data_IF_783463409736
#
_entry.id   IF_783463409736
#
_cell.length_a   1.000
_cell.length_b   1.000
_cell.length_c   1.000
_cell.angle_alpha   90.00
_cell.angle_beta   90.00
_cell.angle_gamma   90.00
#
_symmetry.space_group_name_H-M   'P 1'
#
loop_
_entity.id
_entity.type
_entity.pdbx_description
1 polymer ?
#
# COMPACT_ATOMS: atom_id res chain seq x y z
N UNK A 1 -55.81 -56.20 -21.36
CA UNK A 1 -54.90 -55.24 -21.96
C UNK A 1 -54.00 -54.33 -21.15
N UNK A 2 -53.41 -54.10 -21.51
CA UNK A 2 -52.97 -53.22 -20.36
C UNK A 2 -52.80 -51.33 -20.99
N UNK A 3 -52.87 -50.77 -19.44
CA UNK A 3 -52.17 -49.69 -19.60
C UNK A 3 -52.68 -48.63 -18.10
N UNK A 4 -52.24 -48.26 -17.05
CA UNK A 4 -50.61 -47.49 -16.56
C UNK A 4 -50.80 -45.93 -16.61
N UNK A 5 -50.73 -45.74 -15.46
CA UNK A 5 -50.34 -44.27 -14.57
C UNK A 5 -51.22 -43.17 -14.75
N UNK A 6 -50.90 -41.96 -14.33
CA UNK A 6 -50.41 -41.92 -13.13
C UNK A 6 -51.32 -40.63 -12.46
N UNK A 7 -51.55 -40.29 -10.75
CA UNK A 7 -51.69 -39.72 -10.12
C UNK A 7 -50.58 -38.09 -9.96
N UNK A 8 -51.20 -36.81 -10.90
CA UNK A 8 -50.44 -35.53 -10.53
C UNK A 8 -50.62 -35.11 -9.64
N UNK A 9 -48.94 -35.18 -8.76
CA UNK A 9 -48.50 -34.40 -7.80
C UNK A 9 -47.96 -33.38 -8.38
N UNK A 10 -48.74 -32.59 -8.25
CA UNK A 10 -48.55 -30.52 -8.17
C UNK A 10 -47.64 -30.17 -6.70
N UNK A 11 -46.60 -30.61 -6.34
CA UNK A 11 -46.12 -29.93 -5.62
C UNK A 11 -44.90 -29.65 -6.17
N UNK A 12 -45.27 -28.47 -6.51
CA UNK A 12 -44.30 -26.96 -6.80
C UNK A 12 -43.77 -27.15 -5.26
N UNK A 13 -42.06 -28.08 -5.44
CA UNK A 13 -41.15 -27.49 -4.04
C UNK A 13 -40.84 -25.74 -5.03
N UNK A 14 -41.29 -25.04 -4.71
CA UNK A 14 -40.41 -23.39 -4.29
C UNK A 14 -39.50 -23.71 -4.08
N UNK A 15 -38.30 -23.97 -4.28
CA UNK A 15 -36.71 -23.54 -3.61
C UNK A 15 -36.67 -22.59 -3.16
N UNK A 16 -37.09 -22.12 -1.73
CA UNK A 16 -36.44 -20.90 -1.33
C UNK A 16 -35.05 -20.25 -1.82
N UNK A 17 -35.06 -19.34 -2.70
CA UNK A 17 -33.20 -18.88 -2.82
C UNK A 17 -33.06 -17.91 -1.81
N UNK A 18 -32.59 -18.69 -1.17
CA UNK A 18 -31.86 -17.89 0.08
C UNK A 18 -30.81 -16.66 -0.28
N UNK A 19 -31.84 -15.64 -0.12
CA UNK A 19 -31.11 -14.16 -0.35
C UNK A 19 -29.83 -14.00 0.29
N UNK A 20 -29.08 -14.26 -0.10
CA UNK A 20 -27.51 -14.53 0.45
C UNK A 20 -27.18 -13.03 1.21
N UNK A 21 -27.29 -12.93 2.00
CA UNK A 21 -27.06 -11.32 3.49
C UNK A 21 -25.79 -11.23 2.48
N UNK A 22 -26.08 -9.94 2.42
CA UNK A 22 -24.93 -8.61 1.58
C UNK A 22 -24.74 -7.95 3.16
N UNK A 23 -23.23 -7.16 3.21
CA UNK A 23 -23.14 -6.39 4.79
C UNK A 23 -22.57 -5.06 3.78
N UNK A 24 -22.58 -3.79 5.06
CA UNK A 24 -21.65 -2.55 4.92
C UNK A 24 -20.41 -2.76 5.83
N UNK A 25 -19.75 -2.42 5.14
CA UNK A 25 -18.28 -2.09 5.95
C UNK A 25 -17.73 -0.98 6.11
N UNK A 26 -17.68 -1.32 7.47
CA UNK A 26 -17.10 0.35 8.11
C UNK A 26 -15.33 -0.07 8.31
N UNK A 27 -14.85 0.94 8.04
CA UNK A 27 -13.16 1.01 8.33
C UNK A 27 -13.16 1.99 9.21
N UNK A 28 -12.68 1.31 11.01
CA UNK A 28 -12.78 2.54 11.57
C UNK A 28 -10.91 2.89 11.86
N UNK A 29 -10.80 3.42 11.39
CA UNK A 29 -9.20 3.44 11.36
C UNK A 29 -8.58 4.24 12.78
N UNK A 30 -8.76 4.89 13.37
CA UNK A 30 -8.58 5.56 14.85
C UNK A 30 -7.19 5.42 15.04
N UNK A 31 -6.49 4.49 14.53
CA UNK A 31 -5.15 4.17 15.20
C UNK A 31 -4.04 4.00 13.65
N UNK A 32 -4.35 4.37 12.51
CA UNK A 32 -4.13 4.33 11.62
C UNK A 32 -4.51 3.27 10.62
N UNK A 33 -4.31 2.76 9.13
CA UNK A 33 -4.71 2.26 8.37
C UNK A 33 -3.75 2.08 7.25
N UNK A 34 -2.75 0.86 7.44
CA UNK A 34 -1.79 -0.19 6.33
C UNK A 34 -2.43 -1.38 5.68
N UNK A 35 -1.82 -1.61 5.00
CA UNK A 35 -2.14 -2.77 3.86
C UNK A 35 -2.71 -4.24 4.62
N UNK A 36 -1.51 -4.80 5.19
CA UNK A 36 -1.58 -5.57 6.22
C UNK A 36 -2.84 -5.27 7.65
N UNK A 37 -2.89 -4.25 7.70
CA UNK A 37 -3.96 -4.10 8.33
C UNK A 37 -5.60 -3.77 8.12
N UNK A 38 -6.08 -3.64 6.94
CA UNK A 38 -7.08 -4.11 6.07
C UNK A 38 -7.18 -5.40 5.86
N UNK A 39 -6.10 -6.16 5.15
CA UNK A 39 -5.92 -7.72 5.09
C UNK A 39 -6.60 -8.41 6.42
N UNK A 40 -5.50 -7.83 7.23
CA UNK A 40 -6.04 -8.56 8.76
C UNK A 40 -7.24 -8.78 9.26
N UNK A 41 -8.01 -7.20 9.20
CA UNK A 41 -9.75 -7.10 9.67
C UNK A 41 -10.37 -7.80 8.83
N UNK A 42 -10.15 -8.24 7.40
CA UNK A 42 -10.93 -8.66 6.78
C UNK A 42 -10.70 -10.18 7.21
N UNK A 43 -9.54 -10.75 7.21
CA UNK A 43 -9.46 -11.98 8.01
C UNK A 43 -9.86 -12.51 8.96
N UNK A 44 -9.62 -11.63 10.27
CA UNK A 44 -10.30 -11.80 11.60
C UNK A 44 -11.84 -11.55 11.27
N UNK A 45 -12.72 -10.64 10.91
CA UNK A 45 -13.88 -10.40 10.55
C UNK A 45 -14.68 -11.97 10.27
N UNK A 46 -14.05 -13.20 9.64
CA UNK A 46 -14.34 -13.95 9.44
C UNK A 46 -14.50 -15.38 10.02
N UNK A 47 -15.35 -15.94 9.85
CA UNK A 47 -15.43 -16.95 11.17
C UNK A 47 -14.65 -18.14 11.40
N UNK A 48 -13.83 -18.14 10.45
CA UNK A 48 -12.01 -18.87 10.53
C UNK A 48 -10.89 -17.96 9.21
N UNK A 49 -10.49 -17.78 9.84
CA UNK A 49 -9.29 -16.44 9.52
C UNK A 49 -8.35 -17.44 8.80
N UNK A 50 -8.00 -18.64 9.43
CA UNK A 50 -7.08 -19.32 8.30
C UNK A 50 -6.90 -19.87 7.64
N UNK A 51 -8.84 -20.25 7.28
CA UNK A 51 -9.35 -21.05 5.74
C UNK A 51 -9.40 -19.51 5.28
N UNK A 52 -9.55 -18.72 5.15
CA UNK A 52 -10.32 -17.63 4.19
C UNK A 52 -8.40 -17.02 4.13
N UNK A 53 -7.35 -16.57 4.74
CA UNK A 53 -5.89 -16.60 4.86
C UNK A 53 -5.78 -17.63 3.28
N UNK A 54 -5.95 -19.05 3.57
CA UNK A 54 -5.82 -20.08 2.54
C UNK A 54 -6.44 -19.87 1.09
N UNK A 55 -8.12 -19.37 1.19
CA UNK A 55 -8.53 -18.80 0.16
C UNK A 55 -8.24 -18.23 -0.73
N UNK A 56 -7.52 -16.92 0.32
CA UNK A 56 -6.92 -15.95 -0.36
C UNK A 56 -5.28 -15.85 -1.17
N UNK A 57 -4.80 -16.94 -0.65
CA UNK A 57 -3.24 -17.45 -1.35
C UNK A 57 -3.70 -17.99 -2.64
N UNK A 58 -4.60 -18.72 -2.43
CA UNK A 58 -4.90 -19.86 -3.60
C UNK A 58 -5.50 -19.45 -4.77
N UNK A 59 -6.79 -17.55 -4.49
CA UNK A 59 -7.43 -17.00 -5.52
C UNK A 59 -6.17 -16.69 -6.29
N UNK A 60 -5.25 -15.80 -5.64
CA UNK A 60 -3.83 -14.82 -6.24
C UNK A 60 -3.44 -15.57 -6.60
N UNK A 61 -2.35 -16.89 -6.38
CA UNK A 61 -1.42 -17.92 -6.66
C UNK A 61 -2.15 -18.60 -7.75
N UNK A 62 -3.53 -18.99 -7.90
CA UNK A 62 -4.00 -19.45 -9.97
C UNK A 62 -4.54 -18.57 -10.51
N UNK A 63 -4.89 -17.38 -9.78
CA UNK A 63 -5.73 -16.26 -10.34
C UNK A 63 -4.72 -15.75 -11.41
N UNK A 64 -3.24 -15.27 -10.55
CA UNK A 64 -2.28 -14.79 -10.93
C UNK A 64 -0.99 -15.53 -11.16
N UNK A 65 -0.55 -16.76 -11.80
CA UNK A 65 0.18 -17.81 -11.45
C UNK A 65 1.59 -17.35 -11.61
N UNK A 66 2.64 -15.81 -12.21
CA UNK A 66 3.17 -15.55 -12.00
C UNK A 66 3.95 -15.01 -10.91
N UNK A 67 2.80 -14.57 -9.80
CA UNK A 67 3.42 -14.84 -8.47
C UNK A 67 3.19 -16.08 -7.63
N UNK A 68 3.25 -17.07 -8.15
CA UNK A 68 2.57 -18.49 -7.70
C UNK A 68 4.37 -18.29 -6.80
N UNK A 69 4.32 -19.01 -5.67
CA UNK A 69 5.80 -18.89 -4.96
C UNK A 69 6.65 -17.77 -4.47
N UNK A 70 5.86 -16.81 -4.81
CA UNK A 70 6.73 -15.14 -4.15
C UNK A 70 6.43 -14.89 -3.25
N UNK A 71 5.28 -15.57 -2.75
CA UNK A 71 4.78 -15.23 -1.28
C UNK A 71 3.90 -16.45 -0.55
N UNK A 72 3.78 -15.78 0.80
CA UNK A 72 3.04 -17.15 1.48
C UNK A 72 2.47 -15.67 2.78
N UNK A 73 1.56 -16.20 2.86
CA UNK A 73 0.20 -15.27 3.93
C UNK A 73 0.61 -15.75 5.16
N UNK A 74 0.96 -15.64 6.34
CA UNK A 74 1.36 -15.88 7.78
C UNK A 74 0.34 -14.78 8.46
N UNK A 75 -0.64 -15.34 9.15
CA UNK A 75 -1.57 -15.15 10.28
C UNK A 75 -0.87 -15.22 11.63
N UNK A 76 -1.00 -14.38 12.47
CA UNK A 76 -0.56 -14.49 13.94
C UNK A 76 -1.47 -13.82 14.70
N UNK A 77 -2.37 -14.22 15.64
CA UNK A 77 -3.20 -13.46 17.01
C UNK A 77 -1.64 -12.59 17.85
N UNK A 78 -2.10 -11.46 17.71
CA UNK A 78 -0.80 -10.04 18.07
C UNK A 78 -1.42 -9.68 19.32
N UNK A 79 -0.94 -9.23 20.03
CA UNK A 79 -1.43 -8.17 21.02
C UNK A 79 -0.66 -6.58 20.84
N UNK A 80 -1.17 -5.29 21.10
CA UNK A 80 -0.56 -4.36 20.69
C UNK A 80 -1.23 -3.32 22.06
N UNK A 81 -0.42 -2.11 22.23
CA UNK A 81 -0.65 -1.09 22.96
C UNK A 81 0.15 -1.27 24.29
N UNK A 82 0.94 -0.30 24.90
CA UNK A 82 1.62 -0.93 25.85
C UNK A 82 1.30 -0.28 27.42
N UNK A 83 0.02 0.72 27.12
CA UNK A 83 -0.68 0.68 29.08
C UNK A 83 -2.01 -0.55 29.16
N UNK A 84 -2.05 -0.82 27.57
CA UNK A 84 -2.97 -2.39 28.09
C UNK A 84 -3.11 -3.14 26.73
N UNK A 85 -3.26 -4.09 26.38
CA UNK A 85 -3.02 -4.68 25.16
C UNK A 85 -4.33 -5.25 24.39
N UNK A 86 -4.68 -5.10 23.79
CA UNK A 86 -5.69 -5.58 22.35
C UNK A 86 -5.15 -6.23 21.37
N UNK A 87 -5.86 -8.23 21.51
CA UNK A 87 -5.53 -8.46 20.50
C UNK A 87 -6.13 -8.47 18.88
N UNK A 88 -5.25 -8.33 17.96
CA UNK A 88 -5.75 -8.29 16.77
C UNK A 88 -5.32 -9.87 15.65
N UNK A 89 -5.59 -9.91 14.53
CA UNK A 89 -5.11 -10.38 13.65
C UNK A 89 -3.40 -9.67 12.92
N UNK A 90 -2.60 -10.20 12.67
CA UNK A 90 -1.40 -9.83 12.45
C UNK A 90 -1.46 -10.59 10.80
N UNK A 91 -0.97 -9.84 9.84
CA UNK A 91 -0.60 -10.22 8.78
C UNK A 91 0.81 -10.20 8.04
N UNK A 92 1.23 -11.03 8.28
CA UNK A 92 2.80 -10.95 7.63
C UNK A 92 3.23 -11.74 6.21
N UNK A 93 3.17 -10.98 5.18
CA UNK A 93 3.26 -11.48 3.86
C UNK A 93 4.68 -11.69 3.59
N UNK A 94 5.27 -12.75 3.83
CA UNK A 94 6.41 -13.45 3.67
C UNK A 94 6.79 -13.36 1.74
N UNK A 95 7.87 -12.52 1.52
CA UNK A 95 8.00 -13.02 0.06
C UNK A 95 9.47 -13.45 0.06
N UNK A 96 10.06 -13.82 -0.98
CA UNK A 96 11.27 -14.79 -2.08
C UNK A 96 12.28 -13.53 -1.71
N UNK A 97 11.87 -12.35 -1.99
CA UNK A 97 12.65 -11.55 -2.13
C UNK A 97 12.86 -10.32 -1.09
N UNK A 98 12.28 -10.75 0.33
CA UNK A 98 12.01 -9.71 1.38
C UNK A 98 11.57 -8.97 1.02
N UNK A 99 10.31 -8.24 0.73
CA UNK A 99 9.83 -7.01 0.30
C UNK A 99 11.00 -5.86 0.11
N UNK A 100 12.12 -5.58 -0.68
CA UNK A 100 13.02 -4.43 -0.68
C UNK A 100 12.53 -3.98 -1.76
N UNK A 101 12.86 -2.73 -1.30
CA UNK A 101 12.26 -1.36 -2.60
C UNK A 101 12.79 -1.02 -3.61
N UNK A 102 12.22 -0.88 -4.84
CA UNK A 102 12.84 -0.18 -5.80
C UNK A 102 13.82 0.69 -5.50
N UNK A 103 14.92 0.81 -6.14
CA UNK A 103 15.88 1.72 -6.09
C UNK A 103 15.27 3.26 -6.46
N UNK A 104 15.49 4.59 -6.27
CA UNK A 104 15.40 5.40 -6.58
C UNK A 104 16.06 5.78 -7.46
N UNK A 105 15.22 6.53 -8.68
CA UNK A 105 16.12 6.77 -9.68
C UNK A 105 17.03 7.91 -9.51
N UNK A 106 18.12 8.13 -10.05
CA UNK A 106 18.96 9.33 -9.63
C UNK A 106 18.59 10.07 -10.93
N UNK A 107 18.20 11.60 -10.44
CA UNK A 107 18.18 12.55 -11.33
C UNK A 107 19.05 12.51 -12.20
N UNK A 108 18.87 12.55 -14.07
CA UNK A 108 19.51 12.87 -14.73
C UNK A 108 20.72 13.98 -14.19
N UNK A 109 21.48 14.23 -13.81
CA UNK A 109 22.46 15.31 -13.99
C UNK A 109 22.29 16.51 -15.07
N UNK A 110 21.06 17.52 -14.96
CA UNK A 110 21.10 18.33 -15.73
C UNK A 110 22.74 19.23 -16.15
N UNK A 111 23.23 18.67 -17.77
CA UNK A 111 24.31 19.09 -18.17
C UNK A 111 23.69 20.58 -18.25
N UNK A 112 23.64 21.58 -17.42
CA UNK A 112 24.17 22.60 -17.44
C UNK A 112 24.49 23.03 -16.08
N UNK A 113 25.70 23.88 -16.47
CA UNK A 113 26.83 24.75 -16.18
C UNK A 113 27.69 23.97 -15.25
N UNK A 114 28.93 23.89 -15.98
CA UNK A 114 30.25 23.65 -15.14
C UNK A 114 30.81 24.86 -14.71
N UNK A 115 29.68 24.64 -13.06
CA UNK A 115 30.33 24.93 -11.83
C UNK A 115 31.21 24.33 -11.09
N UNK A 116 32.51 24.83 -11.15
CA UNK A 116 34.01 23.93 -10.26
C UNK A 116 33.25 24.62 -8.70
N UNK A 117 32.63 23.86 -7.88
CA UNK A 117 32.77 23.85 -6.76
C UNK A 117 33.91 23.09 -6.05
N UNK A 118 35.14 24.29 -5.50
CA UNK A 118 36.36 23.72 -5.06
C UNK A 118 35.70 23.26 -3.02
N UNK A 119 35.80 22.24 -3.09
CA UNK A 119 35.86 21.60 -1.58
C UNK A 119 36.76 22.62 -0.80
N UNK A 120 36.51 23.65 0.00
CA UNK A 120 37.79 23.66 0.77
C UNK A 120 37.70 23.41 2.18
N UNK A 121 38.43 22.43 2.76
CA UNK A 121 38.36 21.72 3.65
C UNK A 121 38.31 22.85 4.78
N UNK A 122 37.64 23.37 5.29
CA UNK A 122 37.77 24.35 6.73
C UNK A 122 38.53 23.27 7.72
N UNK A 123 39.93 23.49 7.50
CA UNK A 123 40.84 23.01 8.73
C UNK A 123 40.48 24.22 9.97
N UNK A 124 40.26 24.19 10.98
CA UNK A 124 39.68 24.87 11.82
C UNK A 124 41.39 25.37 12.80
N UNK A 125 42.13 26.10 12.79
CA UNK A 125 43.18 26.60 13.06
C UNK A 125 42.67 27.96 14.11
N UNK A 126 42.70 27.18 15.24
CA UNK A 126 42.76 28.13 16.46
C UNK A 126 44.58 28.81 16.38
N UNK A 127 43.78 30.46 16.57
CA UNK A 127 45.41 31.31 16.42
C UNK A 127 45.89 31.47 17.70
N UNK A 128 46.98 31.47 18.28
CA UNK A 128 47.96 32.10 19.69
C UNK A 128 49.24 32.80 19.05
N UNK A 129 49.10 34.08 19.34
CA UNK A 129 50.38 34.82 18.44
C UNK A 129 51.77 34.08 19.61
N UNK A 130 52.75 34.02 18.12
CA UNK A 130 53.83 34.54 18.47
C UNK A 130 54.92 35.05 17.30
N UNK A 131 55.04 35.93 17.25
CA UNK A 131 56.14 37.22 16.90
C UNK A 131 57.21 36.43 15.76
N UNK A 132 57.33 36.17 14.93
CA UNK A 132 58.68 37.34 14.09
C UNK A 132 58.14 37.60 12.39
N UNK A 133 59.02 38.27 11.83
CA UNK A 133 59.21 39.11 10.84
C UNK A 133 60.09 38.43 9.94
N UNK A 134 59.86 38.00 8.38
CA UNK A 134 60.48 38.99 7.08
C UNK A 134 59.66 38.44 5.93
N UNK A 135 60.64 40.18 5.18
CA UNK A 135 60.43 39.96 3.47
C UNK A 135 61.02 39.20 2.94
N UNK A 136 60.59 38.62 1.75
CA UNK A 136 60.93 38.80 0.63
C UNK A 136 59.98 37.77 -0.58
N UNK A 137 59.65 38.81 -1.44
CA UNK A 137 59.99 39.13 -3.04
C UNK A 137 59.90 38.02 -3.91
N UNK A 138 59.57 38.68 -5.25
CA UNK A 138 59.13 38.07 -6.25
C UNK A 138 59.88 36.21 -6.77
N UNK A 139 58.93 35.71 -7.09
CA UNK A 139 59.34 34.75 -8.05
C UNK A 139 58.36 33.68 -8.97
N UNK A 140 57.96 34.40 -9.97
CA UNK A 140 57.19 33.31 -11.29
C UNK A 140 57.82 31.52 -11.14
N UNK A 141 56.85 31.01 -11.21
CA UNK A 141 57.31 29.33 -11.95
C UNK A 141 55.98 28.83 -12.28
N UNK A 142 55.66 28.50 -13.53
CA UNK A 142 55.16 27.85 -14.15
C UNK A 142 55.98 26.15 -13.97
N UNK A 143 54.73 25.31 -14.11
CA UNK A 143 55.15 24.29 -13.50
C UNK A 143 54.21 23.07 -14.24
N UNK A 144 54.18 22.57 -15.71
CA UNK A 144 53.79 21.66 -16.70
C UNK A 144 54.23 20.37 -16.27
N UNK A 145 53.07 19.49 -15.75
CA UNK A 145 53.73 18.10 -15.66
C UNK A 145 52.50 17.21 -16.93
N UNK A 146 53.46 17.06 -17.55
CA UNK A 146 52.92 16.02 -18.26
C UNK A 146 52.38 14.58 -17.33
N UNK A 147 51.44 14.10 -17.30
CA UNK A 147 51.32 12.60 -17.46
C UNK A 147 50.72 11.78 -18.13
N UNK A 148 51.06 11.06 -18.50
CA UNK A 148 51.32 9.95 -19.75
C UNK A 148 50.01 8.78 -19.46
N UNK A 149 49.14 8.63 -20.23
CA UNK A 149 48.17 7.27 -20.21
C UNK A 149 48.40 6.32 -20.49
N UNK A 150 48.98 5.42 -19.79
CA UNK A 150 49.08 3.60 -19.62
C UNK A 150 47.85 3.01 -19.79
N UNK A 151 47.45 2.90 -20.61
CA UNK A 151 46.45 1.76 -20.42
C UNK A 151 46.85 0.03 -20.57
N UNK A 152 46.07 -0.24 -19.32
CA UNK A 152 46.73 -1.69 -19.13
C UNK A 152 45.56 -2.42 -18.38
N UNK A 153 44.50 -2.76 -18.71
CA UNK A 153 43.30 -3.36 -17.89
C UNK A 153 43.78 -4.52 -17.15
N UNK A 154 43.48 -4.48 -16.01
CA UNK A 154 42.47 -6.05 -15.74
C UNK A 154 40.98 -6.04 -16.15
N UNK A 155 40.60 -6.83 -16.78
CA UNK A 155 39.32 -7.01 -17.08
C UNK A 155 38.89 -7.50 -15.91
N UNK A 156 38.38 -6.87 -14.77
CA UNK A 156 37.45 -6.97 -13.63
C UNK A 156 36.21 -7.32 -14.14
N UNK A 157 35.71 -8.66 -14.46
CA UNK A 157 35.07 -9.61 -14.28
C UNK A 157 34.47 -9.34 -12.81
N UNK A 158 33.60 -8.58 -12.67
CA UNK A 158 32.89 -8.63 -11.68
C UNK A 158 31.26 -9.48 -12.20
N UNK A 159 31.73 -10.80 -11.78
CA UNK A 159 30.87 -11.89 -11.51
C UNK A 159 29.74 -11.15 -10.13
N UNK A 160 28.76 -10.99 -11.26
CA UNK A 160 27.35 -10.46 -10.85
C UNK A 160 26.86 -10.82 -9.58
N UNK A 161 27.49 -10.54 -8.32
CA UNK A 161 26.55 -11.05 -6.70
C UNK A 161 25.28 -10.86 -7.14
N UNK A 162 24.64 -11.79 -7.41
CA UNK A 162 22.83 -12.20 -7.51
C UNK A 162 22.37 -11.97 -6.45
N UNK A 163 22.65 -10.82 -6.24
CA UNK A 163 21.55 -9.84 -4.87
C UNK A 163 19.91 -10.38 -5.44
N UNK A 164 19.05 -10.87 -4.13
CA UNK A 164 17.76 -11.12 -4.15
C UNK A 164 17.21 -10.52 -4.30
N UNK A 165 16.88 -9.77 -5.24
CA UNK A 165 15.91 -8.21 -5.26
C UNK A 165 15.04 -8.69 -6.53
N UNK A 166 13.58 -8.66 -6.09
CA UNK A 166 12.42 -9.05 -6.72
C UNK A 166 12.52 -8.44 -8.17
N UNK A 167 11.75 -8.83 -8.68
CA UNK A 167 11.18 -7.96 -9.97
C UNK A 167 10.33 -6.87 -9.56
N UNK A 168 10.88 -5.79 -10.50
CA UNK A 168 10.83 -4.36 -10.53
C UNK A 168 9.32 -4.06 -11.31
N UNK A 169 8.14 -4.49 -10.36
CA UNK A 169 6.60 -3.93 -11.07
C UNK A 169 6.52 -2.45 -10.94
N UNK A 170 6.07 -2.20 -12.30
CA UNK A 170 5.58 -0.49 -12.47
C UNK A 170 3.84 -1.04 -12.60
N UNK A 171 3.18 0.38 -12.97
CA UNK A 171 1.99 0.16 -13.03
C UNK A 171 1.39 -0.94 -14.21
N UNK A 172 2.03 -0.73 -15.31
CA UNK A 172 1.46 -0.93 -16.37
C UNK A 172 1.75 -2.77 -16.28
N UNK A 173 2.71 -3.66 -15.29
CA UNK A 173 2.93 -4.60 -15.65
C UNK A 173 2.11 -5.15 -14.11
N UNK A 174 1.39 -4.17 -13.15
CA UNK A 174 0.63 -4.58 -11.85
C UNK A 174 -0.83 -5.19 -12.78
N UNK A 175 -1.13 -3.92 -13.31
CA UNK A 175 -2.58 -4.05 -14.31
C UNK A 175 -2.59 -5.27 -15.35
N UNK A 176 -1.43 -5.51 -16.25
CA UNK A 176 -1.53 -6.68 -16.73
C UNK A 176 -1.64 -8.40 -16.04
N UNK A 177 -1.09 -8.13 -14.56
CA UNK A 177 -1.81 -9.23 -14.11
C UNK A 177 -2.77 -9.63 -13.58
N UNK A 178 -3.29 -8.48 -13.20
CA UNK A 178 -4.92 -7.96 -12.62
C UNK A 178 -5.78 -8.48 -13.50
N UNK A 179 -5.59 -7.99 -15.14
CA UNK A 179 -6.35 -7.89 -16.08
C UNK A 179 -6.30 -9.88 -17.03
N UNK A 180 -5.02 -10.29 -16.77
CA UNK A 180 -4.90 -11.32 -17.32
C UNK A 180 -5.18 -12.30 -16.35
N UNK A 181 -5.43 -12.33 -15.02
CA UNK A 181 -5.97 -13.32 -14.22
C UNK A 181 -7.36 -13.53 -14.16
N UNK A 182 -7.30 -15.28 -14.22
CA UNK A 182 -8.39 -15.51 -14.35
C UNK A 182 -9.73 -15.55 -13.58
N UNK A 183 -10.60 -15.25 -14.38
CA UNK A 183 -12.17 -14.81 -13.47
C UNK A 183 -13.01 -15.81 -12.57
N UNK A 184 -11.92 -17.26 -12.70
CA UNK A 184 -12.60 -17.99 -12.40
C UNK A 184 -12.13 -17.84 -10.22
N UNK A 185 -10.86 -17.51 -10.28
CA UNK A 185 -9.96 -17.26 -8.93
C UNK A 185 -10.24 -15.41 -8.48
N UNK A 186 -10.61 -14.70 -9.16
CA UNK A 186 -10.18 -13.31 -9.25
C UNK A 186 -11.67 -13.09 -9.75
N UNK A 187 -12.77 -12.17 -9.00
CA UNK A 187 -13.92 -11.93 -9.49
C UNK A 187 -13.65 -10.41 -10.17
N UNK A 188 -14.36 -10.35 -11.46
CA UNK A 188 -14.43 -8.82 -12.11
C UNK A 188 -14.35 -7.25 -11.10
N UNK A 189 -15.09 -7.52 -9.65
CA UNK A 189 -15.04 -6.52 -8.94
C UNK A 189 -13.92 -6.29 -8.59
N UNK A 190 -13.19 -7.28 -8.26
CA UNK A 190 -11.82 -7.12 -6.99
C UNK A 190 -10.55 -6.78 -8.48
N UNK A 191 -10.57 -7.21 -9.99
CA UNK A 191 -10.06 -6.91 -10.71
C UNK A 191 -9.93 -5.39 -10.55
N UNK A 192 -11.23 -4.38 -10.78
CA UNK A 192 -11.61 -3.28 -10.87
C UNK A 192 -10.82 -2.57 -9.81
N UNK A 193 -11.26 -2.75 -8.45
CA UNK A 193 -10.84 -2.02 -7.67
C UNK A 193 -9.21 -2.19 -7.34
N UNK A 194 -8.55 -3.21 -7.86
CA UNK A 194 -7.15 -3.41 -7.85
C UNK A 194 -6.65 -2.27 -8.56
N UNK A 195 -7.22 -2.45 -9.75
CA UNK A 195 -6.07 -1.85 -10.78
C UNK A 195 -6.85 -0.37 -10.51
N UNK A 196 -7.93 0.31 -9.81
CA UNK A 196 -8.28 1.63 -9.39
C UNK A 196 -6.94 1.99 -8.42
N UNK A 197 -7.02 1.07 -7.22
CA UNK A 197 -6.28 1.59 -6.04
C UNK A 197 -4.92 1.79 -6.71
N UNK A 198 -4.40 0.77 -7.01
CA UNK A 198 -2.99 0.67 -8.14
C UNK A 198 -2.44 1.94 -9.25
N UNK A 199 -3.66 2.70 -9.90
CA UNK A 199 -3.69 3.66 -10.17
C UNK A 199 -3.79 5.12 -9.73
N UNK A 200 -4.27 4.87 -8.33
CA UNK A 200 -4.25 6.32 -7.47
C UNK A 200 -3.00 6.34 -6.99
N UNK A 201 -2.27 4.97 -6.60
CA UNK A 201 -0.83 4.98 -6.21
C UNK A 201 -0.16 5.58 -7.07
N UNK A 202 -0.20 4.91 -8.27
CA UNK A 202 0.78 5.50 -9.40
C UNK A 202 0.76 7.19 -9.59
N UNK A 203 -0.75 7.72 -9.18
CA UNK A 203 -0.80 8.94 -9.74
C UNK A 203 -0.58 9.65 -8.45
N UNK A 204 -0.17 9.81 -7.57
CA UNK A 204 0.44 10.13 -6.06
C UNK A 204 1.83 10.26 -6.17
N UNK A 205 2.59 8.82 -6.74
CA UNK A 205 3.89 8.88 -7.18
C UNK A 205 4.56 9.13 -8.06
N UNK A 206 3.90 9.35 -9.33
CA UNK A 206 4.02 10.16 -10.18
C UNK A 206 3.93 11.45 -10.05
N UNK A 207 3.48 12.15 -9.21
CA UNK A 207 3.50 13.67 -9.19
C UNK A 207 4.53 13.79 -7.84
N UNK A 208 4.68 12.76 -6.81
CA UNK A 208 5.56 13.38 -6.20
C UNK A 208 7.14 12.86 -6.56
N UNK A 209 7.11 12.34 -7.80
CA UNK A 209 8.68 12.13 -8.46
C UNK A 209 8.72 12.70 -9.42
N UNK A 210 7.79 13.68 -10.07
CA UNK A 210 7.69 14.35 -11.64
C UNK A 210 7.86 13.70 -12.65
N UNK A 211 6.98 12.51 -12.68
CA UNK A 211 7.12 11.79 -13.81
C UNK A 211 6.10 12.14 -14.87
N UNK A 212 6.84 12.17 -15.88
CA UNK A 212 6.08 12.72 -17.51
C UNK A 212 4.84 11.51 -17.74
N UNK A 213 4.88 10.25 -17.17
CA UNK A 213 4.17 8.88 -16.99
C UNK A 213 3.54 8.73 -16.25
N UNK A 214 2.29 7.98 -15.86
CA UNK A 214 2.21 7.22 -14.45
C UNK A 214 2.37 5.90 -15.00
N UNK A 215 2.95 5.43 -15.94
CA UNK A 215 2.94 3.69 -16.99
C UNK A 215 4.40 3.90 -16.33
N UNK A 216 5.18 4.92 -16.37
CA UNK A 216 6.82 4.90 -15.87
C UNK A 216 6.62 4.76 -15.01
N UNK A 217 6.12 5.10 -13.85
CA UNK A 217 6.18 4.71 -12.27
C UNK A 217 6.45 3.49 -12.00
N UNK A 218 8.12 3.27 -11.40
CA UNK A 218 8.78 2.40 -10.91
C UNK A 218 8.19 2.57 -9.26
N UNK A 219 7.00 1.93 -8.29
CA UNK A 219 6.88 2.02 -6.86
C UNK A 219 7.91 2.00 -6.52
N UNK A 220 8.61 2.81 -5.74
CA UNK A 220 9.71 2.43 -4.21
C UNK A 220 9.13 1.46 -3.57
N UNK A 221 8.18 2.19 -2.94
CA UNK A 221 6.96 0.90 -1.64
C UNK A 221 6.15 0.66 -1.97
N UNK A 222 5.41 0.05 -3.09
CA UNK A 222 4.07 -0.06 -3.17
C UNK A 222 4.15 -1.16 -4.12
N UNK A 223 5.36 -1.36 -5.25
CA UNK A 223 5.52 -2.12 -5.93
C UNK A 223 5.81 -3.80 -5.94
N UNK A 224 6.15 -3.87 -4.38
CA UNK A 224 6.80 -4.85 -3.65
C UNK A 224 5.35 -6.16 -3.54
N UNK A 225 5.79 -7.44 -3.48
CA UNK A 225 4.66 -8.45 -3.61
C UNK A 225 3.48 -7.96 -2.32
N UNK A 226 4.27 -7.72 -1.33
CA UNK A 226 3.35 -7.47 0.02
C UNK A 226 2.65 -6.51 -0.38
N UNK A 227 2.28 -5.04 -1.17
CA UNK A 227 0.90 -4.35 -1.76
C UNK A 227 0.65 -5.17 -2.76
N UNK A 228 0.63 -5.70 -3.23
CA UNK A 228 0.30 -6.57 -4.45
C UNK A 228 -1.16 -7.90 -3.51
N UNK A 229 -0.50 -8.15 -2.53
CA UNK A 229 -1.18 -9.55 -1.86
C UNK A 229 -2.07 -8.69 -0.98
N UNK A 230 -1.34 -7.60 0.00
CA UNK A 230 -2.53 -6.55 0.61
C UNK A 230 -3.40 -6.31 -0.24
N UNK A 231 -3.16 -5.74 -1.11
CA UNK A 231 -4.67 -4.65 -1.83
C UNK A 231 -5.35 -5.73 -2.54
N UNK A 232 -4.90 -6.96 -3.37
CA UNK A 232 -6.15 -7.97 -3.47
C UNK A 232 -6.33 -9.12 -2.83
N UNK A 233 -5.99 -9.13 -1.98
CA UNK A 233 -6.06 -10.02 -0.85
C UNK A 233 -7.29 -9.66 -0.11
N UNK A 234 -6.98 -7.91 0.33
CA UNK A 234 -7.86 -7.31 0.98
C UNK A 234 -9.51 -7.09 -0.09
N UNK A 235 -9.28 -7.22 -1.07
CA UNK A 235 -10.88 -7.45 -1.33
C UNK A 235 -11.33 -8.78 -1.99
N UNK A 236 -10.29 -9.63 -2.12
CA UNK A 236 -10.69 -11.07 -2.44
C UNK A 236 -11.40 -11.28 -0.67
N UNK A 237 -10.90 -10.75 0.35
CA UNK A 237 -11.58 -11.77 1.20
C UNK A 237 -13.04 -10.34 1.85
N UNK A 238 -13.01 -9.56 1.03
CA UNK A 238 -14.29 -8.38 1.21
C UNK A 238 -15.36 -8.85 -0.01
N UNK A 239 -15.02 -9.34 -0.65
CA UNK A 239 -15.61 -10.41 -1.67
C UNK A 239 -16.32 -11.70 -1.20
N UNK A 240 -14.98 -11.95 -0.35
CA UNK A 240 -16.09 -13.61 0.15
C UNK A 240 -16.66 -12.97 1.54
N UNK A 241 -16.73 -12.40 1.92
CA UNK A 241 -17.45 -11.95 3.47
C UNK A 241 -18.74 -11.11 2.32
N UNK A 242 -18.83 -10.92 1.23
CA UNK A 242 -19.97 -9.99 1.04
C UNK A 242 -20.44 -8.97 1.37
N UNK A 243 -19.38 -8.03 0.87
CA UNK A 243 -19.52 -6.66 1.69
C UNK A 243 -19.41 -6.19 0.05
N UNK A 244 -20.97 -4.94 0.74
CA UNK A 244 -21.21 -4.46 -0.83
C UNK A 244 -20.93 -2.98 -0.90
N UNK A 245 -21.09 -2.27 0.46
CA UNK A 245 -20.80 -1.20 0.50
C UNK A 245 -19.85 -0.55 1.54
N UNK A 246 -19.15 0.08 1.14
CA UNK A 246 -17.86 0.98 2.06
C UNK A 246 -18.10 2.07 2.64
N UNK A 247 -17.55 2.12 3.96
CA UNK A 247 -17.32 3.96 4.73
C UNK A 247 -16.28 3.45 5.80
N UNK A 248 -15.75 4.51 5.84
CA UNK A 248 -14.32 4.76 6.80
C UNK A 248 -14.76 6.22 7.51
N UNK A 249 -13.69 5.42 9.19
CA UNK A 249 -13.71 6.88 9.45
C UNK A 249 -12.25 8.15 9.19
N UNK A 250 -12.76 9.14 10.04
CA UNK A 250 -11.15 10.05 9.48
C UNK A 250 -9.95 9.27 9.81
N UNK A 251 -9.01 9.56 8.96
CA UNK A 251 -7.79 9.10 8.46
C UNK A 251 -7.37 10.00 9.79
N UNK A 252 -6.25 9.14 10.57
CA UNK A 252 -5.78 9.98 11.57
C UNK A 252 -4.25 10.41 10.93
N UNK A 253 -3.82 11.66 11.28
CA UNK A 253 -2.09 11.76 10.74
C UNK A 253 -0.86 11.78 11.73
N UNK A 254 -0.27 11.04 11.52
CA UNK A 254 1.07 10.38 11.98
C UNK A 254 1.70 11.83 12.52
N UNK A 255 2.91 12.05 12.98
CA UNK A 255 3.92 12.98 13.75
C UNK A 255 5.41 12.82 12.83
N UNK A 256 5.85 13.35 13.12
CA UNK A 256 7.83 12.93 12.97
C UNK A 256 7.72 13.18 11.63
N UNK A 257 8.70 12.10 11.46
CA UNK A 257 9.85 12.01 10.21
C UNK A 257 9.97 10.23 10.16
N UNK A 258 10.20 10.59 9.00
CA UNK A 258 10.60 8.64 8.68
C UNK A 258 11.63 9.10 7.58
N UNK A 259 12.55 7.40 7.80
CA UNK A 259 13.82 7.22 6.97
C UNK A 259 13.13 6.35 5.69
N UNK A 260 13.41 6.79 4.72
CA UNK A 260 12.92 6.62 3.22
C UNK A 260 14.80 6.43 2.39
N UNK A 261 14.05 5.76 1.16
CA UNK A 261 15.52 5.68 0.19
C UNK A 261 15.65 7.05 -0.49
N UNK A 262 14.71 8.24 0.22
CA UNK A 262 14.91 9.81 -0.38
C UNK A 262 15.71 10.58 0.81
N UNK A 263 15.95 9.73 1.75
CA UNK A 263 16.13 10.19 3.16
C UNK A 263 15.28 10.87 4.12
N UNK A 264 15.62 11.55 5.26
CA UNK A 264 14.29 12.12 6.19
C UNK A 264 13.09 12.72 5.43
N UNK A 265 12.17 12.09 5.76
CA UNK A 265 11.15 12.57 5.32
C UNK A 265 10.18 12.97 6.37
N UNK A 266 9.03 14.35 6.37
CA UNK A 266 8.44 14.40 7.10
C UNK A 266 7.13 13.61 6.65
N UNK A 267 6.20 13.41 7.93
CA UNK A 267 4.65 12.60 7.86
C UNK A 267 3.66 13.50 8.16
N UNK A 268 2.52 12.70 7.14
CA UNK A 268 2.87 11.66 6.52
C UNK A 268 3.69 11.72 5.18
N UNK A 269 4.22 11.01 4.47
CA UNK A 269 5.04 11.05 3.20
C UNK A 269 4.59 11.86 1.82
N UNK A 270 4.98 12.34 1.10
CA UNK A 270 4.26 13.41 -0.08
C UNK A 270 3.45 12.36 -0.68
N UNK A 271 3.55 11.01 -0.88
CA UNK A 271 2.51 9.95 -2.29
C UNK A 271 1.32 10.25 -0.88
N UNK A 272 1.45 9.52 0.44
CA UNK A 272 0.42 9.39 1.26
C UNK A 272 -0.22 10.83 1.47
N UNK A 273 0.60 11.52 1.16
CA UNK A 273 -0.30 13.12 1.34
C UNK A 273 -0.88 13.36 0.20
N UNK A 274 -0.75 13.13 -0.81
CA UNK A 274 -1.20 13.17 -1.94
C UNK A 274 -2.50 12.16 -2.02
N UNK A 275 -2.77 11.09 -2.03
CA UNK A 275 -3.73 10.26 -1.63
C UNK A 275 -4.80 10.90 -0.81
N UNK A 276 -4.42 11.07 0.47
CA UNK A 276 -5.30 12.12 1.33
C UNK A 276 -5.95 13.22 0.65
N UNK A 277 -5.97 13.53 -0.24
CA UNK A 277 -6.50 14.84 -0.74
C UNK A 277 -7.97 14.86 -1.09
N UNK A 278 -8.77 15.22 -0.09
CA UNK A 278 -10.03 14.92 -0.26
C UNK A 278 -10.83 13.38 0.71
N UNK A 279 -9.97 13.19 0.94
CA UNK A 279 -10.18 12.25 2.38
C UNK A 279 -10.03 12.81 3.52
N UNK A 280 -11.14 12.83 4.68
CA UNK A 280 -11.12 13.45 5.92
C UNK A 280 -10.45 13.25 7.18
N UNK A 281 -9.59 13.53 7.59
CA UNK A 281 -8.28 13.65 8.46
C UNK A 281 -8.42 13.96 9.62
N UNK A 282 -8.11 13.72 10.93
CA UNK A 282 -8.08 14.08 12.06
C UNK A 282 -6.49 13.95 12.83
N UNK A 283 -6.20 14.57 13.73
CA UNK A 283 -5.37 14.44 15.05
C UNK A 283 -5.03 13.29 14.82
N UNK A 284 -3.54 12.40 15.04
CA UNK A 284 -3.57 11.08 15.64
C UNK A 284 -3.58 10.68 16.99
N UNK A 285 -3.83 9.27 17.15
CA UNK A 285 -3.97 9.55 18.61
C UNK A 285 -2.75 9.99 19.76
N UNK A 286 -2.90 10.66 20.91
CA UNK A 286 -2.29 10.96 21.59
C UNK A 286 -1.14 10.39 21.93
N UNK A 287 0.26 10.64 21.65
CA UNK A 287 1.26 9.86 22.73
C UNK A 287 2.02 9.14 21.47
N UNK A 288 1.68 9.48 20.14
CA UNK A 288 2.48 9.13 18.92
C UNK A 288 4.02 9.85 18.55
N UNK A 289 4.95 9.21 18.94
CA UNK A 289 6.06 10.30 19.17
C UNK A 289 6.92 10.63 17.61
N UNK A 290 6.69 9.37 16.35
CA UNK A 290 6.83 9.36 14.98
C UNK A 290 6.54 8.09 14.43
N UNK A 291 6.54 8.15 12.91
CA UNK A 291 5.63 7.98 11.98
C UNK A 291 4.63 7.21 11.08
N UNK A 292 4.40 7.22 10.07
CA UNK A 292 3.54 7.08 9.57
C UNK A 292 2.41 5.96 10.22
N UNK A 293 1.02 6.82 10.12
CA UNK A 293 -0.17 5.92 10.76
C UNK A 293 -0.81 5.08 9.50
N UNK A 294 -1.05 6.01 8.31
CA UNK A 294 -1.60 5.36 7.42
C UNK A 294 -0.26 5.57 6.53
N UNK A 295 -0.40 3.81 5.62
CA UNK A 295 0.53 4.18 4.61
C UNK A 295 -0.07 4.36 2.89
N UNK A 296 0.76 4.22 1.90
CA UNK A 296 0.03 4.77 0.94
C UNK A 296 -0.44 3.41 0.57
N UNK A 297 -0.46 2.37 0.40
CA UNK A 297 -1.14 1.03 -0.15
C UNK A 297 -2.89 1.44 1.06
N UNK A 298 -2.55 1.47 2.61
CA UNK A 298 -3.47 1.95 3.01
C UNK A 298 -4.77 2.96 2.14
N UNK A 299 -3.94 4.24 2.54
CA UNK A 299 -4.97 5.57 1.72
C UNK A 299 -5.55 5.03 0.61
N UNK A 300 -4.74 4.58 -0.38
CA UNK A 300 -4.63 4.26 -1.89
C UNK A 300 -6.02 3.03 -1.93
N UNK A 301 -6.58 2.29 -1.14
CA UNK A 301 -7.14 0.73 -1.21
C UNK A 301 -8.63 2.03 -0.18
N UNK A 302 -8.71 2.29 0.61
CA UNK A 302 -9.54 3.25 0.94
C UNK A 302 -10.32 4.31 0.15
N UNK A 303 -9.36 4.96 -0.41
CA UNK A 303 -9.79 6.18 -1.24
C UNK A 303 -10.41 5.45 -2.49
N UNK A 304 -10.63 4.27 -2.70
CA UNK A 304 -10.88 3.30 -4.46
C UNK A 304 -12.45 2.93 -3.96
N UNK A 305 -12.11 2.21 -2.66
CA UNK A 305 -13.32 1.95 -1.45
C UNK A 305 -14.51 3.02 -1.45
N UNK A 306 -14.07 3.96 -0.88
CA UNK A 306 -14.98 4.95 -0.18
C UNK A 306 -15.11 6.13 -1.15
N UNK A 307 -14.51 6.82 -2.12
CA UNK A 307 -15.14 7.83 -3.06
C UNK A 307 -15.01 7.78 -4.07
N UNK A 308 -14.37 6.63 -5.13
CA UNK A 308 -14.80 5.99 -6.35
C UNK A 308 -15.88 5.04 -6.66
N UNK A 309 -15.89 4.45 -5.98
CA UNK A 309 -16.32 3.21 -6.43
C UNK A 309 -17.69 2.54 -4.88
N UNK A 310 -18.73 2.87 -4.93
CA UNK A 310 -20.14 2.74 -4.69
C UNK A 310 -20.16 1.17 -4.95
N UNK A 311 -20.27 0.33 -4.90
CA UNK A 311 -21.01 -0.79 -5.32
C UNK A 311 -22.47 -1.11 -5.22
N UNK A 312 -23.38 -0.72 -5.96
CA UNK A 312 -24.55 -1.18 -5.88
C UNK A 312 -25.47 0.18 -6.78
N UNK A 313 -25.36 0.42 -7.92
CA UNK A 313 -26.52 0.56 -8.83
C UNK A 313 -25.79 0.76 -10.82
N UNK A 314 -25.94 -0.45 -11.18
CA UNK A 314 -25.94 -0.18 -12.86
C UNK A 314 -24.39 0.43 -13.48
N UNK A 315 -23.70 -0.29 -13.24
CA UNK A 315 -22.31 -0.05 -14.19
C UNK A 315 -22.23 0.71 -15.46
N UNK A 316 -23.58 0.81 -16.00
CA UNK A 316 -24.30 1.19 -17.39
C UNK A 316 -24.56 2.36 -16.98
N UNK A 317 -24.80 3.16 -16.53
CA UNK A 317 -24.68 4.47 -16.12
C UNK A 317 -23.45 5.15 -15.73
N UNK A 318 -22.86 5.51 -16.89
CA UNK A 318 -21.78 7.09 -17.12
C UNK A 318 -22.55 8.08 -17.13
N UNK A 319 -23.90 8.23 -16.28
CA UNK A 319 -24.63 9.55 -16.80
C UNK A 319 -23.97 10.79 -16.45
N UNK A 320 -23.87 11.52 -17.00
CA UNK A 320 -22.42 13.08 -16.02
C UNK A 320 -23.76 13.49 -15.50
N UNK A 321 -24.11 13.34 -14.53
CA UNK A 321 -25.19 13.85 -13.39
C UNK A 321 -24.52 14.08 -12.20
N UNK A 322 -23.50 15.23 -11.72
CA UNK A 322 -23.12 15.51 -10.11
C UNK A 322 -23.34 14.16 -9.34
N UNK A 323 -22.06 14.14 -8.71
CA UNK A 323 -21.94 13.23 -7.75
C UNK A 323 -22.56 13.21 -6.85
N UNK A 324 -24.13 13.04 -6.61
CA UNK A 324 -25.62 13.54 -5.36
C UNK A 324 -24.69 13.27 -4.17
N UNK A 325 -24.17 13.74 -3.47
CA UNK A 325 -23.93 13.61 -1.59
C UNK A 325 -22.80 12.44 -1.37
N UNK A 326 -21.57 13.03 -1.29
CA UNK A 326 -21.25 12.40 -0.57
C UNK A 326 -21.36 11.31 0.21
N UNK A 327 -20.67 10.15 -0.08
CA UNK A 327 -20.93 8.55 0.55
C UNK A 327 -19.42 8.92 2.23
N UNK A 328 -19.21 10.12 2.04
CA UNK A 328 -18.18 9.84 3.05
C UNK A 328 -18.46 10.92 4.15
N UNK A 329 -18.85 10.83 5.41
CA UNK A 329 -18.83 11.40 6.72
C UNK A 329 -18.45 11.00 7.96
N UNK A 330 -17.12 10.28 7.73
CA UNK A 330 -16.06 10.46 8.45
C UNK A 330 -16.62 9.10 9.54
N UNK A 331 -18.03 8.87 9.51
CA UNK A 331 -18.76 8.23 10.63
C UNK A 331 -19.46 7.00 9.82
N UNK A 332 -19.70 5.57 10.28
CA UNK A 332 -20.72 4.89 9.70
C UNK A 332 -22.26 5.11 9.77
N UNK A 333 -22.36 4.81 8.72
CA UNK A 333 -24.37 4.58 8.65
C UNK A 333 -25.23 4.49 9.63
N UNK A 334 -26.39 4.36 10.02
CA UNK A 334 -26.76 3.72 10.62
C UNK A 334 -27.01 2.57 10.24
N UNK A 335 -26.61 1.07 10.89
CA UNK A 335 -26.24 -0.52 10.85
C UNK A 335 -26.51 -1.12 11.64
N UNK A 336 -26.72 -2.26 11.25
CA UNK A 336 -26.29 -3.31 12.90
C UNK A 336 -25.28 -3.95 12.69
N UNK A 337 -24.33 -3.98 13.25
CA UNK A 337 -22.97 -4.99 13.20
C UNK A 337 -22.81 -6.48 13.75
N UNK A 338 -23.23 -6.99 12.78
CA UNK A 338 -23.33 -8.37 13.05
C UNK A 338 -21.49 -9.55 12.97
N UNK A 339 -20.75 -8.58 12.54
CA UNK A 339 -19.39 -9.34 12.69
C UNK A 339 -18.29 -7.94 12.84
N UNK A 340 -17.38 -8.34 13.50
CA UNK A 340 -16.46 -7.72 13.74
C UNK A 340 -14.72 -8.05 13.39
N UNK A 341 -13.79 -7.59 12.94
CA UNK A 341 -12.81 -7.82 12.96
C UNK A 341 -11.38 -6.96 13.05
N UNK A 342 -10.63 -7.68 13.64
CA UNK A 342 -8.98 -6.56 14.69
C UNK A 342 -8.00 -7.06 13.57
N UNK A 343 -7.58 -6.15 12.53
CA UNK A 343 -6.39 -6.25 11.87
C UNK A 343 -5.44 -5.58 12.88
N UNK A 344 -4.15 -5.85 13.27
CA UNK A 344 -3.13 -5.21 14.11
C UNK A 344 -2.14 -4.94 12.88
N UNK A 345 -1.30 -3.77 13.47
CA UNK A 345 -0.38 -3.29 12.57
C UNK A 345 0.92 -3.38 12.99
N UNK A 346 1.94 -3.49 12.26
CA UNK A 346 3.52 -3.95 12.29
C UNK A 346 4.11 -3.46 13.63
N UNK A 347 3.78 -2.32 14.26
CA UNK A 347 4.48 -1.21 14.86
C UNK A 347 3.68 -1.60 16.45
N UNK A 348 4.27 -0.95 17.80
CA UNK A 348 3.60 -1.29 18.64
C UNK A 348 3.58 0.19 19.56
N UNK A 349 2.50 0.73 20.30
CA UNK A 349 2.80 2.39 20.54
C UNK A 349 2.20 2.13 22.12
N UNK A 350 2.95 2.92 22.67
CA UNK A 350 2.96 2.78 24.24
C UNK A 350 1.44 3.11 24.75
N UNK A 351 0.86 4.54 24.05
CA UNK A 351 -0.15 5.03 24.62
C UNK A 351 -1.77 4.51 24.07
N UNK A 352 -1.47 3.45 23.00
CA UNK A 352 -2.74 3.45 22.16
C UNK A 352 -2.23 1.73 21.66
N UNK A 353 -2.83 0.81 21.44
CA UNK A 353 -2.92 0.04 20.57
C UNK A 353 -2.78 0.80 18.80
N UNK A 354 -1.55 -0.17 18.26
CA UNK A 354 -1.97 0.19 16.47
C UNK A 354 -2.73 -1.11 15.76
N UNK A 355 -4.03 -0.86 15.98
CA UNK A 355 -5.09 -1.72 15.03
C UNK A 355 -5.99 -1.07 14.49
N UNK A 356 -6.59 -1.69 13.40
CA UNK A 356 -7.40 -1.65 12.72
C UNK A 356 -9.37 -1.95 12.72
N UNK A 357 -10.11 -1.68 12.88
CA UNK A 357 -11.49 -2.06 13.27
C UNK A 357 -12.53 -2.69 12.12
N UNK A 358 -12.55 -3.40 11.37
CA UNK A 358 -13.98 -3.43 10.48
C UNK A 358 -14.84 -3.91 10.80
N UNK A 359 -15.99 -3.60 10.85
CA UNK A 359 -17.29 -3.43 11.30
C UNK A 359 -18.36 -3.92 9.89
N UNK A 360 -18.64 -5.19 10.03
CA UNK A 360 -20.09 -5.50 9.32
C UNK A 360 -20.90 -5.27 9.76
N UNK A 361 -22.06 -5.10 8.94
CA UNK A 361 -23.45 -4.93 9.26
C UNK A 361 -24.43 -4.76 8.26
N UNK A 362 -25.61 -5.37 8.75
CA UNK A 362 -26.81 -5.22 7.69
C UNK A 362 -27.22 -3.93 7.94
N UNK A 363 -28.88 -4.09 7.29
CA UNK A 363 -29.84 -2.83 7.79
C UNK A 363 -29.40 -1.42 7.85
N UNK A 364 -29.03 -0.89 6.10
CA UNK A 364 -28.63 0.83 6.52
C UNK A 364 -30.28 1.76 6.55
N UNK A 365 -30.45 2.03 7.65
CA UNK A 365 -31.71 2.86 8.41
C UNK A 365 -31.38 4.25 7.39
N UNK A 366 -31.60 4.54 6.37
CA UNK A 366 -31.49 5.74 5.73
C UNK A 366 -32.12 6.95 6.17
#
# INVERSE_FOLDING_TARGET
MSSSQSAGDDSDIVQPTTKQTTYHGHFDCFSGAAGDMLLSSCLDASENSTELAKHVSECISRGMPELAGEFEIQTKRVWRGGMGSIAGLHVTVLSKYNNEPAPVPKRKADNDDNHHQHHHQHHSHQHDNQYSSHQHDVGDHDHSHDHAHDHNSPSHDHSSSTTTKGPLRNLREIKRLIEHSSDEYIDPWVKTIAILTFTELAHAEATTHGAESIESVHFHEVGAIDSIVDTVGTLIALHYLNVTSFSCSRLPFGEGTVWTDHGILPVPAPATLRLLVGMPTCPGPLGVVTGELVTPTGAALLRALTLKYPRGIDAKETSTTTPTKHNYKGRPPNFTIRKIGIGAGTKDFEMHPNILRLLLGDDIVT
#
